data_IF_673551866358
#
_entry.id   IF_673551866358
#
_cell.length_a   1.000
_cell.length_b   1.000
_cell.length_c   1.000
_cell.angle_alpha   90.00
_cell.angle_beta   90.00
_cell.angle_gamma   90.00
#
_symmetry.space_group_name_H-M   'P 1'
#
loop_
_entity.id
_entity.type
_entity.pdbx_description
1 polymer ?
#
# COMPACT_ATOMS: atom_id res chain seq x y z
N UNK A 1 8.49 9.81 -12.82
CA UNK A 1 8.00 8.87 -11.88
C UNK A 1 6.94 8.49 -12.55
N UNK A 2 7.29 7.44 -12.85
CA UNK A 2 6.19 6.54 -13.39
C UNK A 2 5.16 5.55 -13.01
N UNK A 3 4.04 6.08 -12.54
CA UNK A 3 3.00 5.34 -12.08
C UNK A 3 2.10 4.40 -12.54
N UNK A 4 2.02 3.16 -11.93
CA UNK A 4 0.77 1.99 -12.68
C UNK A 4 -0.03 1.91 -11.39
N UNK A 5 -0.84 1.94 -12.10
CA UNK A 5 -2.09 1.44 -11.65
C UNK A 5 -2.89 0.68 -11.62
N UNK A 6 -3.30 -0.33 -10.57
CA UNK A 6 -3.40 -1.93 -10.78
C UNK A 6 -5.18 -1.94 -10.95
N UNK A 7 -5.87 -2.29 -11.67
CA UNK A 7 -7.17 -2.61 -12.20
C UNK A 7 -7.52 -3.95 -11.29
N UNK A 8 -8.92 -4.28 -11.39
CA UNK A 8 -9.13 -5.88 -11.58
C UNK A 8 -9.56 -6.21 -12.75
N UNK A 9 -8.81 -7.17 -12.69
CA UNK A 9 -9.60 -8.31 -13.58
C UNK A 9 -11.07 -8.51 -14.54
N UNK A 10 -11.59 -8.17 -15.37
CA UNK A 10 -12.74 -8.36 -15.63
C UNK A 10 -13.53 -9.38 -15.84
N UNK A 11 -12.74 -10.57 -16.40
CA UNK A 11 -13.12 -11.88 -16.84
C UNK A 11 -12.22 -12.70 -16.03
N UNK A 12 -11.17 -12.93 -15.55
CA UNK A 12 -10.66 -13.95 -14.98
C UNK A 12 -10.17 -13.32 -13.44
N UNK A 13 -10.44 -13.40 -12.32
CA UNK A 13 -10.16 -13.82 -11.30
C UNK A 13 -9.16 -15.45 -10.51
N UNK A 14 -8.27 -15.59 -11.80
CA UNK A 14 -7.21 -16.25 -11.36
C UNK A 14 -6.48 -16.60 -9.82
N UNK A 15 -6.69 -17.71 -9.42
CA UNK A 15 -6.68 -17.86 -8.28
C UNK A 15 -5.18 -17.60 -7.82
N UNK A 16 -4.74 -17.30 -6.63
CA UNK A 16 -3.22 -17.09 -6.51
C UNK A 16 -2.71 -18.50 -6.47
N UNK A 17 -3.56 -19.66 -6.21
CA UNK A 17 -2.56 -21.17 -6.01
C UNK A 17 -2.93 -21.76 -7.67
N UNK A 18 -2.87 -20.77 -8.37
CA UNK A 18 -2.91 -21.33 -10.07
C UNK A 18 -1.53 -20.30 -10.59
N UNK A 19 -1.52 -18.86 -10.07
CA UNK A 19 -0.18 -18.73 -10.72
C UNK A 19 0.58 -18.97 -9.82
N UNK A 20 0.92 -19.48 -8.63
CA UNK A 20 2.00 -20.64 -7.56
C UNK A 20 2.21 -21.74 -8.79
N UNK A 21 1.11 -22.21 -9.37
CA UNK A 21 1.62 -23.23 -10.28
C UNK A 21 2.19 -23.51 -11.59
N UNK A 22 1.49 -22.18 -12.05
CA UNK A 22 2.55 -21.75 -13.28
C UNK A 22 3.28 -20.89 -12.89
N UNK A 23 4.22 -20.30 -11.76
CA UNK A 23 5.20 -20.12 -11.65
C UNK A 23 6.69 -21.89 -11.50
N UNK A 24 6.21 -22.46 -10.94
CA UNK A 24 6.75 -23.96 -10.27
C UNK A 24 6.62 -24.15 -11.83
N UNK A 25 5.68 -24.94 -13.03
CA UNK A 25 6.02 -25.25 -14.12
C UNK A 25 6.89 -24.62 -14.81
N UNK A 26 7.33 -23.00 -14.86
CA UNK A 26 7.94 -22.42 -15.46
C UNK A 26 8.87 -22.53 -14.81
N UNK A 27 9.81 -22.87 -13.42
CA UNK A 27 10.80 -23.39 -13.84
C UNK A 27 11.19 -24.80 -13.29
N UNK A 28 10.64 -25.83 -13.59
CA UNK A 28 10.73 -26.32 -13.59
C UNK A 28 11.19 -27.04 -15.53
N UNK A 29 10.57 -26.16 -16.14
CA UNK A 29 10.71 -25.89 -17.68
C UNK A 29 12.17 -25.47 -17.65
N UNK A 30 12.56 -24.54 -16.71
CA UNK A 30 13.96 -23.56 -16.92
C UNK A 30 15.07 -24.87 -16.70
N UNK A 31 14.53 -25.28 -15.54
CA UNK A 31 15.63 -26.51 -15.34
C UNK A 31 15.67 -27.77 -15.90
N UNK A 32 15.03 -27.99 -16.58
CA UNK A 32 14.79 -28.97 -17.49
C UNK A 32 15.99 -29.08 -18.84
N UNK A 33 15.97 -27.53 -19.09
CA UNK A 33 17.03 -26.98 -20.28
C UNK A 33 17.73 -26.82 -19.92
N UNK A 34 18.46 -26.77 -18.72
CA UNK A 34 19.73 -26.53 -17.91
C UNK A 34 20.80 -27.59 -18.73
N UNK A 35 22.36 -27.02 -18.86
CA UNK A 35 23.30 -27.75 -19.95
C UNK A 35 23.60 -28.90 -19.20
N UNK A 36 23.90 -28.69 -17.72
CA UNK A 36 24.66 -29.72 -16.72
C UNK A 36 23.38 -30.64 -15.53
N UNK A 37 22.58 -30.80 -16.26
CA UNK A 37 21.02 -31.40 -15.70
C UNK A 37 21.95 -33.25 -15.29
N UNK A 38 21.77 -33.96 -14.51
CA UNK A 38 21.70 -35.02 -14.79
C UNK A 38 20.98 -35.88 -14.65
N UNK A 39 20.71 -37.45 -15.00
CA UNK A 39 19.44 -38.00 -15.64
C UNK A 39 18.53 -38.35 -14.48
N UNK A 40 19.20 -38.38 -13.03
CA UNK A 40 18.23 -38.39 -11.59
C UNK A 40 17.49 -37.51 -12.06
N UNK A 41 18.01 -35.99 -11.93
CA UNK A 41 17.35 -34.44 -11.72
C UNK A 41 16.30 -34.56 -12.79
N UNK A 42 16.52 -35.06 -14.40
CA UNK A 42 15.94 -34.72 -14.68
C UNK A 42 14.52 -35.42 -14.72
N UNK A 43 14.64 -36.83 -14.44
CA UNK A 43 13.32 -37.80 -14.06
C UNK A 43 12.12 -37.11 -13.00
N UNK A 44 13.01 -36.50 -11.50
CA UNK A 44 12.77 -35.78 -10.56
C UNK A 44 11.64 -34.36 -10.90
N UNK A 45 12.64 -34.05 -12.18
CA UNK A 45 11.84 -32.61 -12.50
C UNK A 45 10.74 -33.08 -13.58
N UNK A 46 11.00 -33.87 -13.98
CA UNK A 46 9.42 -34.41 -15.13
C UNK A 46 8.66 -35.05 -14.52
N UNK A 47 9.03 -35.81 -13.15
CA UNK A 47 7.61 -36.10 -12.54
C UNK A 47 6.98 -34.75 -11.83
N UNK A 48 7.95 -33.97 -11.42
CA UNK A 48 7.36 -32.48 -10.65
C UNK A 48 6.22 -31.87 -11.77
N UNK A 49 7.09 -31.62 -12.72
CA UNK A 49 6.12 -30.86 -13.77
C UNK A 49 5.06 -31.47 -14.45
N UNK A 50 4.72 -32.94 -14.61
CA UNK A 50 3.64 -33.53 -14.75
C UNK A 50 2.52 -33.60 -13.60
N UNK A 51 3.17 -33.45 -12.06
CA UNK A 51 2.26 -33.33 -11.28
C UNK A 51 1.80 -32.07 -11.10
N UNK A 52 2.55 -31.14 -11.80
CA UNK A 52 2.03 -29.69 -10.74
C UNK A 52 0.94 -29.17 -12.69
N UNK A 53 1.27 -30.00 -13.55
CA UNK A 53 0.53 -30.06 -14.79
C UNK A 53 -0.88 -30.37 -14.77
N UNK A 54 -0.74 -31.56 -13.95
CA UNK A 54 -2.24 -32.17 -13.42
C UNK A 54 -2.88 -31.61 -12.29
N UNK A 55 -2.02 -30.95 -11.30
CA UNK A 55 -2.50 -30.44 -10.30
C UNK A 55 -3.50 -29.22 -10.75
N UNK A 56 -2.62 -28.11 -11.85
CA UNK A 56 -3.53 -27.01 -12.65
C UNK A 56 -4.60 -27.27 -13.15
N UNK A 57 -4.48 -28.52 -14.10
CA UNK A 57 -5.63 -28.98 -14.95
C UNK A 57 -6.85 -29.23 -13.82
N UNK A 58 -6.98 -30.06 -12.72
CA UNK A 58 -7.56 -30.70 -12.01
C UNK A 58 -8.49 -29.22 -11.29
N UNK A 59 -7.32 -28.22 -10.78
CA UNK A 59 -8.37 -27.07 -10.35
C UNK A 59 -9.24 -25.93 -11.58
N UNK A 60 -10.53 -25.96 -10.90
CA UNK A 60 -11.62 -25.01 -11.74
C UNK A 60 -10.11 -23.90 -11.74
N UNK A 61 -9.88 -23.47 -12.92
CA UNK A 61 -9.21 -21.94 -13.34
C UNK A 61 -10.17 -20.67 -13.05
N UNK A 62 -11.97 -21.17 -13.15
CA UNK A 62 -12.74 -20.06 -12.67
C UNK A 62 -13.73 -20.47 -11.33
N UNK A 63 -13.27 -19.29 -10.62
CA UNK A 63 -14.44 -19.84 -9.95
C UNK A 63 -15.73 -19.50 -9.92
N UNK A 64 -16.74 -20.53 -9.17
CA UNK A 64 -17.78 -20.43 -9.70
C UNK A 64 -19.02 -19.29 -9.24
N UNK A 65 -18.39 -19.43 -7.77
CA UNK A 65 -18.99 -17.61 -7.54
C UNK A 65 -17.91 -16.53 -7.85
N UNK A 66 -18.77 -15.60 -7.88
CA UNK A 66 -18.22 -14.20 -8.42
C UNK A 66 -17.24 -13.39 -7.08
N UNK A 67 -15.94 -12.88 -6.89
CA UNK A 67 -15.55 -12.85 -5.52
C UNK A 67 -16.03 -11.29 -5.32
N UNK A 68 -15.93 -11.32 -4.10
CA UNK A 68 -16.08 -9.83 -3.62
C UNK A 68 -15.00 -9.47 -3.72
N UNK A 69 -15.07 -7.40 -3.68
CA UNK A 69 -14.26 -6.67 -4.23
C UNK A 69 -12.51 -6.65 -3.12
N UNK A 70 -13.45 -7.22 -2.05
CA UNK A 70 -12.36 -7.31 -1.10
C UNK A 70 -11.18 -8.82 -1.34
N UNK A 71 -11.82 -9.98 -2.23
CA UNK A 71 -10.86 -11.05 -2.72
C UNK A 71 -10.65 -10.53 -3.81
N UNK A 72 -10.75 -9.66 -4.90
CA UNK A 72 -10.40 -8.80 -6.21
C UNK A 72 -8.91 -8.46 -5.77
N UNK A 73 -9.22 -7.08 -4.75
CA UNK A 73 -8.24 -6.30 -4.12
C UNK A 73 -7.02 -7.66 -3.72
N UNK A 74 -7.39 -8.74 -2.60
CA UNK A 74 -6.65 -9.78 -2.14
C UNK A 74 -5.57 -10.45 -3.62
N UNK A 75 -6.07 -10.31 -4.58
CA UNK A 75 -5.40 -10.88 -5.79
C UNK A 75 -4.71 -10.39 -6.51
N UNK A 76 -5.06 -8.93 -6.70
CA UNK A 76 -4.46 -7.81 -7.69
C UNK A 76 -2.58 -7.80 -6.53
N UNK A 77 -2.85 -7.64 -5.07
CA UNK A 77 -1.77 -7.83 -4.55
C UNK A 77 -0.86 -9.04 -4.14
N UNK A 78 -1.58 -10.04 -4.95
CA UNK A 78 -0.64 -10.69 -4.80
C UNK A 78 0.58 -11.17 -5.79
N UNK A 79 0.35 -10.53 -6.86
CA UNK A 79 1.93 -10.12 -7.79
C UNK A 79 2.96 -8.94 -6.89
N UNK A 80 2.43 -8.29 -6.18
CA UNK A 80 3.47 -7.91 -5.18
C UNK A 80 3.89 -8.57 -4.19
N UNK A 81 3.77 -9.76 -3.58
CA UNK A 81 4.05 -11.10 -2.96
C UNK A 81 4.92 -11.50 -3.92
N UNK A 82 4.45 -12.28 -5.00
CA UNK A 82 5.47 -12.85 -6.15
C UNK A 82 6.41 -12.53 -7.21
N UNK A 83 6.56 -11.34 -7.54
CA UNK A 83 7.25 -10.41 -8.61
C UNK A 83 7.35 -9.00 -8.27
N UNK A 84 6.06 -8.12 -7.87
CA UNK A 84 7.14 -6.64 -7.92
C UNK A 84 7.62 -6.41 -6.83
N UNK A 85 7.31 -7.06 -5.32
CA UNK A 85 8.54 -6.65 -4.65
C UNK A 85 10.15 -7.13 -4.57
N UNK A 86 9.94 -7.99 -5.06
CA UNK A 86 11.91 -8.30 -5.76
C UNK A 86 12.04 -7.79 -6.90
N UNK A 87 11.23 -7.25 -8.14
CA UNK A 87 11.82 -7.05 -9.43
C UNK A 87 12.03 -5.63 -9.08
N UNK A 88 11.36 -4.77 -8.28
CA UNK A 88 11.54 -3.01 -8.27
C UNK A 88 13.28 -3.13 -7.94
N UNK A 89 13.48 -3.44 -6.66
CA UNK A 89 15.32 -3.30 -6.32
C UNK A 89 15.71 -3.99 -7.49
N UNK A 90 15.60 -4.78 -8.09
CA UNK A 90 16.53 -5.55 -8.85
C UNK A 90 16.62 -4.39 -10.43
N UNK A 91 15.46 -3.78 -10.78
CA UNK A 91 15.44 -2.84 -11.46
C UNK A 91 16.09 -1.61 -11.35
N UNK A 92 16.31 -1.14 -10.45
CA UNK A 92 16.99 -0.07 -9.93
C UNK A 92 18.53 -0.23 -9.72
N UNK A 93 18.72 -1.44 -9.29
CA UNK A 93 20.28 -1.64 -9.28
C UNK A 93 20.65 -1.72 -11.19
N UNK A 94 19.72 -2.25 -11.83
CA UNK A 94 20.01 -2.12 -13.47
C UNK A 94 20.51 -0.78 -13.74
N UNK A 95 19.31 0.03 -12.92
CA UNK A 95 19.55 1.41 -13.72
C UNK A 95 20.81 2.28 -12.83
N UNK A 96 21.34 1.52 -11.35
CA UNK A 96 22.83 2.36 -11.17
C UNK A 96 23.81 1.41 -12.28
N UNK A 97 23.89 0.48 -12.51
CA UNK A 97 24.87 0.04 -13.49
C UNK A 97 24.41 0.52 -14.75
N UNK A 98 23.18 0.79 -15.68
CA UNK A 98 23.19 1.64 -16.56
C UNK A 98 23.68 3.40 -16.42
N UNK A 99 23.73 3.91 -15.46
CA UNK A 99 24.18 5.03 -15.38
C UNK A 99 26.05 5.35 -14.96
N UNK A 100 26.54 4.08 -14.31
CA UNK A 100 28.14 3.80 -14.38
C UNK A 100 28.48 3.86 -15.85
N UNK A 101 27.65 2.96 -16.51
CA UNK A 101 27.93 2.71 -18.08
C UNK A 101 28.21 3.79 -18.41
N UNK A 102 27.13 4.71 -18.30
CA UNK A 102 27.71 6.10 -19.11
C UNK A 102 28.28 7.47 -18.27
N UNK A 103 29.63 6.61 -17.46
CA UNK A 103 29.96 7.55 -16.75
C UNK A 103 29.89 8.10 -15.10
N UNK A 104 28.71 8.24 -14.89
CA UNK A 104 27.60 8.34 -13.21
C UNK A 104 28.13 7.49 -12.22
N UNK A 105 29.00 8.25 -11.63
CA UNK A 105 30.13 6.98 -10.09
C UNK A 105 28.50 7.00 -9.51
N UNK A 106 27.82 7.70 -9.04
CA UNK A 106 26.85 7.90 -8.63
C UNK A 106 25.73 6.59 -8.23
N UNK A 107 25.23 6.31 -7.43
CA UNK A 107 23.67 5.68 -7.58
C UNK A 107 22.32 6.66 -7.73
N UNK A 108 21.70 5.66 -8.22
CA UNK A 108 20.04 6.98 -7.90
C UNK A 108 20.11 6.90 -6.12
N UNK A 109 19.56 7.98 -6.12
CA UNK A 109 19.37 8.32 -4.65
C UNK A 109 18.19 7.23 -4.34
N UNK A 110 18.26 6.81 -3.00
CA UNK A 110 17.11 5.70 -2.57
C UNK A 110 15.77 6.69 -2.69
N UNK A 111 15.59 7.87 -1.97
CA UNK A 111 14.81 8.54 -1.92
C UNK A 111 13.86 8.84 -3.27
N UNK A 112 14.31 9.02 -4.18
CA UNK A 112 13.96 9.50 -5.81
C UNK A 112 13.01 8.35 -6.24
N UNK A 113 11.44 8.53 -5.91
CA UNK A 113 10.70 7.53 -6.57
C UNK A 113 10.51 7.40 -8.01
N UNK A 114 11.13 6.96 -8.33
CA UNK A 114 10.87 6.43 -9.82
C UNK A 114 9.59 5.98 -10.64
N UNK A 115 9.65 4.77 -9.38
CA UNK A 115 8.32 3.55 -9.72
C UNK A 115 6.80 3.61 -8.91
N UNK A 116 5.74 4.28 -9.00
CA UNK A 116 4.72 4.06 -8.19
C UNK A 116 4.03 3.26 -8.19
N UNK A 117 3.03 2.60 -7.30
CA UNK A 117 2.03 1.78 -7.69
C UNK A 117 0.86 2.30 -7.07
N UNK A 118 -0.20 2.40 -7.83
CA UNK A 118 -1.55 2.59 -7.30
C UNK A 118 -2.52 1.75 -8.06
N UNK A 119 -4.10 1.19 -7.26
CA UNK A 119 -4.57 0.30 -7.18
C UNK A 119 -6.24 1.22 -7.37
N UNK A 120 -7.02 0.58 -8.54
CA UNK A 120 -8.95 1.00 -7.96
C UNK A 120 -9.53 -0.35 -7.41
N UNK A 121 -9.00 -1.18 -7.21
CA UNK A 121 -9.55 -2.45 -6.45
C UNK A 121 -9.96 -2.21 -4.91
N UNK A 122 -11.56 -1.70 -5.20
CA UNK A 122 -11.95 -1.24 -3.81
C UNK A 122 -12.43 0.29 -3.44
N UNK A 123 -11.58 0.99 -4.47
CA UNK A 123 -12.08 2.34 -4.67
C UNK A 123 -12.47 2.95 -5.73
N UNK A 124 -12.75 1.93 -7.02
CA UNK A 124 -13.69 2.45 -7.70
C UNK A 124 -15.15 2.10 -7.66
N UNK A 125 -16.08 2.60 -7.87
CA UNK A 125 -17.62 2.33 -7.21
C UNK A 125 -18.44 2.83 -8.72
N UNK A 126 -17.41 3.64 -9.48
CA UNK A 126 -18.72 3.88 -10.91
C UNK A 126 -19.02 2.58 -11.64
N UNK A 127 -20.68 3.23 -11.25
CA UNK A 127 -21.40 1.87 -11.78
C UNK A 127 -21.50 0.42 -11.15
N UNK A 128 -20.75 0.11 -9.86
CA UNK A 128 -20.80 -0.72 -8.89
C UNK A 128 -20.49 -0.49 -7.94
N UNK A 129 -22.43 -0.78 -7.18
CA UNK A 129 -22.97 -0.40 -5.83
C UNK A 129 -21.93 -1.60 -4.86
N UNK A 130 -21.48 -2.58 -5.39
CA UNK A 130 -20.92 -3.57 -4.29
C UNK A 130 -19.28 -2.85 -3.32
N UNK A 131 -18.90 -1.89 -4.34
CA UNK A 131 -18.00 -1.04 -3.93
C UNK A 131 -18.38 -0.32 -2.46
N UNK A 132 -19.00 -0.47 -1.19
CA UNK A 132 -19.08 0.31 -0.24
C UNK A 132 -18.23 0.84 0.40
N UNK A 133 -18.14 2.17 1.14
CA UNK A 133 -17.76 3.07 2.09
C UNK A 133 -16.90 1.56 2.84
N UNK A 134 -17.55 0.85 3.83
CA UNK A 134 -16.78 -0.46 3.89
C UNK A 134 -15.58 -1.29 3.58
N UNK A 135 -15.96 -1.34 2.20
CA UNK A 135 -15.34 -2.18 1.36
C UNK A 135 -14.00 -1.29 1.01
N UNK A 136 -14.00 0.00 0.63
CA UNK A 136 -12.96 0.64 0.75
C UNK A 136 -11.55 1.22 1.93
N UNK A 137 -12.83 0.75 3.13
CA UNK A 137 -11.83 0.81 4.78
C UNK A 137 -11.06 -0.45 4.72
N UNK A 138 -11.52 -1.59 4.41
CA UNK A 138 -11.36 -2.93 4.21
C UNK A 138 -9.93 -2.90 3.65
N UNK A 139 -10.03 -2.86 2.19
CA UNK A 139 -9.02 -2.72 1.62
C UNK A 139 -7.94 -1.96 2.04
N UNK A 140 -7.99 -0.68 2.04
CA UNK A 140 -6.40 0.10 2.86
C UNK A 140 -6.06 -0.62 4.19
N UNK A 141 -7.21 -1.02 5.04
CA UNK A 141 -6.37 -1.82 5.92
C UNK A 141 -5.63 -3.44 5.67
N UNK A 142 -6.22 -3.96 4.66
CA UNK A 142 -5.91 -4.98 4.79
C UNK A 142 -4.02 -4.75 3.75
N UNK A 143 -3.93 -3.65 2.92
CA UNK A 143 -3.28 -2.82 2.07
C UNK A 143 -1.68 -3.34 2.70
N UNK A 144 -2.44 -2.05 4.29
CA UNK A 144 -1.34 -1.81 5.27
C UNK A 144 -0.73 -3.39 5.93
N UNK A 145 -1.92 -3.94 6.29
CA UNK A 145 -1.45 -5.28 6.35
C UNK A 145 -0.57 -5.93 6.03
N UNK A 146 -0.83 -6.46 4.54
CA UNK A 146 0.38 -6.94 4.07
C UNK A 146 1.57 -6.39 3.61
N UNK A 147 1.61 -4.80 3.30
CA UNK A 147 2.88 -4.22 3.39
C UNK A 147 3.31 -4.42 4.81
N UNK A 148 3.00 -4.68 5.56
CA UNK A 148 3.64 -4.85 7.12
C UNK A 148 4.12 -6.33 7.25
N UNK A 149 3.26 -7.30 6.24
CA UNK A 149 3.90 -8.87 6.63
C UNK A 149 5.07 -8.90 5.39
N UNK A 150 5.18 -7.83 4.56
CA UNK A 150 6.46 -8.38 3.90
C UNK A 150 7.76 -7.20 4.40
N UNK A 151 7.71 -6.04 5.00
CA UNK A 151 8.28 -5.81 5.77
C UNK A 151 8.89 -6.51 7.38
N UNK A 152 7.78 -7.19 7.27
CA UNK A 152 8.44 -8.21 8.89
C UNK A 152 9.48 -9.03 8.04
N UNK A 153 9.02 -10.21 7.35
CA UNK A 153 9.77 -11.28 6.62
C UNK A 153 11.30 -10.92 5.85
N UNK A 154 11.04 -8.75 5.32
CA UNK A 154 12.21 -8.86 4.98
C UNK A 154 13.28 -8.22 6.13
N UNK A 155 12.38 -7.38 7.11
CA UNK A 155 13.26 -7.01 8.40
C UNK A 155 14.17 -7.85 8.82
N UNK A 156 13.64 -9.23 8.62
CA UNK A 156 14.23 -10.17 9.70
C UNK A 156 15.48 -11.39 8.76
N UNK A 157 15.11 -10.98 7.61
CA UNK A 157 16.08 -11.55 6.72
C UNK A 157 17.73 -10.01 7.03
N UNK A 158 16.99 -8.90 6.84
CA UNK A 158 18.35 -7.85 6.90
C UNK A 158 18.96 -8.09 8.57
N UNK A 159 18.30 -8.41 9.60
CA UNK A 159 18.86 -8.70 10.72
C UNK A 159 19.85 -10.00 10.85
N UNK A 160 19.54 -10.84 9.94
CA UNK A 160 20.66 -11.98 10.21
C UNK A 160 21.84 -11.79 9.01
N UNK A 161 21.53 -10.71 7.95
CA UNK A 161 22.89 -10.04 7.33
C UNK A 161 23.17 -9.32 8.16
N UNK A 162 23.19 -8.73 8.63
CA UNK A 162 23.40 -7.04 9.39
C UNK A 162 23.80 -7.61 10.60
N UNK A 163 24.92 -8.56 10.89
CA UNK A 163 25.25 -9.16 12.27
C UNK A 163 26.70 -8.07 12.55
N UNK A 164 27.43 -7.10 11.77
CA UNK A 164 28.30 -6.46 12.20
C UNK A 164 28.15 -6.11 13.31
N UNK A 165 29.73 -5.96 14.33
CA UNK A 165 29.83 -5.06 15.59
C UNK A 165 30.32 -3.85 15.31
N UNK A 166 30.99 -3.20 14.05
CA UNK A 166 31.39 -2.16 14.18
C UNK A 166 30.11 -0.80 13.59
N UNK A 167 30.24 0.23 14.58
CA UNK A 167 29.15 0.99 14.03
C UNK A 167 29.30 2.77 14.36
N UNK A 168 28.95 3.38 13.44
CA UNK A 168 29.13 4.84 14.71
C UNK A 168 29.04 5.03 15.38
N UNK A 169 28.77 6.04 16.69
CA UNK A 169 28.11 7.03 17.60
C UNK A 169 26.93 7.18 17.81
N UNK A 170 25.90 7.62 16.54
CA UNK A 170 25.07 7.41 16.58
C UNK A 170 24.15 6.31 16.95
N UNK A 171 24.03 5.60 15.89
CA UNK A 171 23.88 4.14 15.95
C UNK A 171 24.32 3.60 17.16
N UNK A 172 25.55 3.29 18.03
CA UNK A 172 25.65 2.74 19.46
C UNK A 172 24.52 3.52 20.04
N UNK A 173 24.51 5.03 20.03
CA UNK A 173 23.71 5.39 21.26
C UNK A 173 21.91 5.49 21.08
N UNK A 174 21.59 4.83 19.79
CA UNK A 174 20.20 4.58 19.39
C UNK A 174 19.87 3.24 20.43
N UNK A 175 21.22 2.17 20.03
CA UNK A 175 20.94 0.36 20.48
C UNK A 175 20.58 0.63 21.97
N UNK A 176 21.53 1.37 22.44
CA UNK A 176 22.16 1.37 24.36
C UNK A 176 20.46 1.80 24.44
N UNK A 177 19.72 3.00 24.06
CA UNK A 177 18.85 3.14 24.36
C UNK A 177 17.60 2.80 24.37
N UNK A 178 17.37 1.80 23.33
CA UNK A 178 16.18 0.75 22.74
C UNK A 178 16.22 -0.35 23.75
N UNK A 179 18.10 -1.26 23.88
CA UNK A 179 18.18 -1.88 25.08
C UNK A 179 17.54 -1.92 26.28
N UNK A 180 17.64 -0.55 26.88
CA UNK A 180 17.40 0.12 28.22
C UNK A 180 15.67 -0.10 27.99
N UNK A 181 15.01 0.36 27.22
CA UNK A 181 13.93 0.80 27.43
C UNK A 181 12.72 -1.06 26.76
N UNK A 182 13.82 -2.07 26.78
CA UNK A 182 13.10 -3.14 26.36
C UNK A 182 12.44 -3.79 27.37
N UNK A 183 11.25 -3.73 27.64
CA UNK A 183 10.39 -4.82 28.24
C UNK A 183 10.43 -6.01 27.54
N UNK A 184 11.55 -7.15 27.82
CA UNK A 184 11.33 -8.42 26.74
C UNK A 184 10.05 -8.96 27.05
N UNK A 185 8.87 -9.19 26.42
CA UNK A 185 7.50 -9.85 25.99
C UNK A 185 7.02 -10.12 25.17
N UNK A 186 8.12 -10.49 23.80
CA UNK A 186 7.65 -11.53 22.39
C UNK A 186 8.95 -12.46 22.02
N UNK A 187 8.82 -13.63 22.07
CA UNK A 187 9.70 -14.19 21.49
C UNK A 187 9.56 -15.04 20.00
N UNK A 188 10.05 -14.27 19.02
CA UNK A 188 10.17 -14.60 17.70
C UNK A 188 11.14 -15.88 17.67
N UNK A 189 10.26 -16.76 16.37
CA UNK A 189 11.04 -18.26 15.95
C UNK A 189 12.30 -18.11 15.81
N UNK A 190 13.16 -17.53 15.47
CA UNK A 190 14.89 -17.27 14.65
C UNK A 190 15.84 -16.21 16.16
N UNK A 191 14.42 -15.12 16.43
CA UNK A 191 15.16 -14.37 17.60
C UNK A 191 15.07 -14.91 18.99
N UNK A 192 14.25 -16.17 19.47
CA UNK A 192 13.95 -16.11 21.02
C UNK A 192 14.84 -15.59 21.84
N UNK A 193 16.05 -15.63 21.50
CA UNK A 193 17.13 -14.90 23.02
C UNK A 193 17.41 -13.50 22.31
N UNK A 194 17.70 -12.97 23.80
CA UNK A 194 17.90 -11.69 23.43
C UNK A 194 19.33 -11.38 22.48
N UNK A 195 18.62 -10.15 21.77
CA UNK A 195 20.20 -10.13 20.87
C UNK A 195 21.00 -9.43 21.49
N UNK A 196 22.02 -9.78 21.85
CA UNK A 196 23.10 -8.96 22.08
C UNK A 196 23.79 -7.88 22.33
N UNK A 197 23.96 -6.91 22.99
CA UNK A 197 24.65 -5.54 22.81
C UNK A 197 25.40 -5.16 22.17
N UNK A 198 26.69 -6.26 21.57
CA UNK A 198 27.28 -6.12 20.63
C UNK A 198 27.29 -6.45 19.26
N UNK A 199 25.64 -6.24 18.72
CA UNK A 199 25.32 -6.44 17.50
C UNK A 199 24.14 -4.71 17.25
N UNK A 200 24.92 -3.84 17.52
CA UNK A 200 23.98 -2.59 17.35
C UNK A 200 23.21 -2.46 16.19
N UNK A 201 23.01 -3.41 15.15
CA UNK A 201 22.27 -3.03 13.82
C UNK A 201 20.91 -4.08 14.29
N UNK A 202 21.47 -5.26 14.27
CA UNK A 202 20.21 -6.00 15.00
C UNK A 202 19.52 -5.62 15.76
N UNK A 203 19.76 -4.65 17.42
CA UNK A 203 19.23 -4.24 18.24
C UNK A 203 17.78 -3.45 17.70
N UNK A 204 18.73 -2.23 16.90
CA UNK A 204 17.94 -1.62 15.88
C UNK A 204 16.50 -1.80 15.65
N UNK A 205 17.30 -2.67 14.13
CA UNK A 205 16.00 -3.37 13.57
C UNK A 205 15.25 -4.26 14.02
N UNK A 206 15.54 -5.28 15.60
CA UNK A 206 14.17 -5.49 16.59
C UNK A 206 13.52 -4.73 16.56
N UNK A 207 13.95 -3.89 17.00
CA UNK A 207 13.05 -2.62 17.34
C UNK A 207 11.79 -2.00 16.21
N UNK A 208 12.69 -2.28 15.09
CA UNK A 208 11.21 -1.66 13.92
C UNK A 208 10.73 -2.75 14.10
N UNK A 209 11.26 -4.18 13.95
CA UNK A 209 10.80 -5.03 13.36
C UNK A 209 9.19 -5.12 14.31
N UNK A 210 9.38 -5.25 15.93
CA UNK A 210 8.41 -4.83 17.01
C UNK A 210 7.72 -4.52 16.43
N UNK A 211 7.87 -3.08 15.96
CA UNK A 211 6.87 -2.10 16.00
C UNK A 211 6.01 -2.14 14.29
N UNK A 212 6.83 -2.83 13.37
CA UNK A 212 6.21 -3.40 12.50
C UNK A 212 5.04 -4.61 12.39
N UNK A 213 5.47 -5.51 13.66
CA UNK A 213 4.32 -6.67 13.88
C UNK A 213 2.80 -5.83 14.38
N UNK A 214 3.30 -4.58 15.66
CA UNK A 214 2.63 -4.04 16.18
C UNK A 214 1.57 -3.17 15.36
N UNK A 215 2.27 -2.50 13.97
CA UNK A 215 1.15 -2.06 13.11
C UNK A 215 0.43 -3.10 12.08
N UNK A 216 0.92 -4.00 12.04
CA UNK A 216 0.06 -5.38 11.71
C UNK A 216 -0.94 -5.77 12.20
N UNK A 217 -1.12 -6.06 13.70
CA UNK A 217 -1.71 -6.24 14.64
C UNK A 217 -2.49 -5.79 14.52
N UNK A 218 -2.09 -3.93 14.84
CA UNK A 218 -3.24 -3.16 14.72
C UNK A 218 -4.41 -2.82 13.40
N UNK A 219 -3.90 -2.99 12.37
CA UNK A 219 -4.14 -3.40 11.23
C UNK A 219 -5.51 -4.41 11.31
N UNK A 220 -4.92 -5.40 11.20
CA UNK A 220 -5.85 -6.47 11.74
C UNK A 220 -6.85 -6.37 12.80
N UNK A 221 -6.70 -6.12 13.79
CA UNK A 221 -7.60 -5.36 14.92
C UNK A 221 -8.87 -4.89 14.35
N UNK A 222 -8.15 -3.48 13.96
CA UNK A 222 -9.70 -2.61 12.97
C UNK A 222 -9.93 -2.97 11.64
N UNK A 223 -9.58 -4.30 11.27
CA UNK A 223 -10.44 -4.50 10.45
C UNK A 223 -11.47 -5.71 10.82
N UNK A 224 -10.84 -6.54 11.75
CA UNK A 224 -11.67 -7.60 11.90
C UNK A 224 -13.04 -7.37 13.69
N UNK A 225 -12.39 -6.01 14.32
CA UNK A 225 -13.16 -5.59 15.16
C UNK A 225 -13.66 -4.39 15.19
N UNK A 226 -13.07 -3.31 14.32
CA UNK A 226 -13.26 -2.13 14.33
C UNK A 226 -12.22 -1.05 15.30
N UNK A 227 -12.13 -1.98 16.24
CA UNK A 227 -10.86 -0.90 17.47
C UNK A 227 -9.68 -1.99 17.29
N UNK A 228 -8.59 -1.27 18.01
CA UNK A 228 -7.70 -1.86 18.59
C UNK A 228 -6.84 -1.05 20.20
N UNK A 229 -6.90 -1.76 20.96
CA UNK A 229 -6.09 -1.70 22.47
C UNK A 229 -4.17 -1.22 22.32
N UNK A 230 -3.51 -1.46 20.83
CA UNK A 230 -2.56 -1.38 20.57
C UNK A 230 -2.58 0.19 19.92
N UNK A 231 -1.67 0.56 21.12
CA UNK A 231 -1.51 2.38 21.11
C UNK A 231 -0.99 2.79 19.16
N UNK A 232 -0.97 3.74 19.25
CA UNK A 232 -0.57 4.61 18.22
C UNK A 232 0.81 4.25 17.78
N UNK A 233 1.14 4.89 19.32
CA UNK A 233 2.94 5.38 19.11
C UNK A 233 3.33 4.05 19.42
N UNK A 234 3.12 3.01 19.22
CA UNK A 234 3.65 1.49 19.43
C UNK A 234 3.86 0.70 17.51
N UNK A 235 3.10 1.85 17.15
CA UNK A 235 3.32 1.45 15.64
C UNK A 235 3.91 2.47 14.26
N UNK A 236 3.84 2.19 13.38
CA UNK A 236 4.53 3.07 12.06
C UNK A 236 3.31 4.16 11.77
N UNK A 237 3.47 5.34 11.74
CA UNK A 237 2.20 5.64 10.88
C UNK A 237 2.91 6.58 10.06
N UNK A 238 4.01 6.57 10.00
CA UNK A 238 4.69 7.32 8.40
C UNK A 238 6.01 6.83 8.13
N UNK A 239 5.95 7.51 6.72
CA UNK A 239 7.22 6.44 5.99
C UNK A 239 8.58 6.75 6.20
N UNK A 240 8.86 8.38 6.81
CA UNK A 240 9.94 9.19 7.47
C UNK A 240 10.13 8.28 9.44
N UNK A 241 9.36 7.95 9.26
CA UNK A 241 9.38 6.97 10.93
C UNK A 241 9.87 5.90 10.90
N UNK A 242 9.32 4.85 9.48
CA UNK A 242 10.12 4.19 9.28
C UNK A 242 11.21 4.26 8.70
N UNK A 243 11.78 4.89 8.00
CA UNK A 243 12.92 5.07 6.98
C UNK A 243 14.07 5.48 8.26
N UNK A 244 13.91 6.37 8.73
CA UNK A 244 14.90 6.52 10.00
C UNK A 244 15.78 6.38 10.45
N UNK A 245 15.69 5.06 11.21
CA UNK A 245 16.20 3.72 11.39
C UNK A 245 17.10 3.18 10.85
N UNK A 246 16.40 2.86 9.35
CA UNK A 246 17.13 2.05 8.32
C UNK A 246 18.56 3.35 7.54
N UNK A 247 18.13 4.53 7.43
CA UNK A 247 19.06 5.67 7.40
C UNK A 247 20.13 5.70 8.08
N UNK A 248 20.07 5.45 9.67
CA UNK A 248 20.88 5.34 10.79
C UNK A 248 21.88 3.92 10.29
N UNK A 249 21.36 3.04 10.28
CA UNK A 249 21.86 1.76 9.66
C UNK A 249 22.91 1.83 8.35
N UNK A 250 22.24 2.53 7.39
CA UNK A 250 22.94 2.69 6.18
C UNK A 250 24.47 4.51 6.03
N UNK A 251 24.11 5.02 7.10
CA UNK A 251 24.93 5.84 7.27
C UNK A 251 25.65 5.28 8.12
N UNK A 252 25.82 4.58 9.22
CA UNK A 252 26.75 3.77 10.02
C UNK A 252 27.80 2.78 9.53
N UNK A 253 27.02 2.05 8.16
CA UNK A 253 27.95 1.58 7.43
C UNK A 253 28.89 2.11 6.62
N UNK A 254 28.61 2.99 5.62
CA UNK A 254 29.50 3.98 5.58
C UNK A 254 30.44 4.52 6.09
N UNK A 255 30.21 4.91 7.22
CA UNK A 255 31.09 5.43 8.12
C UNK A 255 32.23 4.51 8.85
N UNK A 256 31.61 3.52 8.57
CA UNK A 256 32.05 2.57 9.08
C UNK A 256 33.64 1.77 7.50
N UNK A 257 33.21 2.19 6.75
CA UNK A 257 34.12 1.83 5.17
C UNK A 257 33.18 0.52 4.80
N UNK A 258 31.79 0.21 5.52
CA UNK A 258 31.14 -0.88 4.47
C UNK A 258 30.33 -0.82 3.91
N UNK A 259 30.33 0.57 3.49
CA UNK A 259 29.49 0.97 2.02
C UNK A 259 28.85 -0.24 1.09
N UNK A 260 29.33 -1.24 0.89
CA UNK A 260 29.43 -2.60 -0.14
C UNK A 260 28.38 -3.15 0.83
N UNK A 261 28.29 -3.33 1.84
CA UNK A 261 27.32 -4.06 2.43
C UNK A 261 25.87 -3.19 2.45
N UNK A 262 26.36 -1.84 3.07
CA UNK A 262 25.08 -0.83 2.46
C UNK A 262 24.20 -0.88 1.37
N UNK A 263 25.20 -0.50 0.33
CA UNK A 263 24.15 -0.95 -0.99
C UNK A 263 24.27 -1.96 -1.33
N UNK A 264 23.77 -3.20 -0.49
CA UNK A 264 23.34 -4.50 -0.86
C UNK A 264 22.18 -4.48 -0.02
N UNK A 265 21.42 -5.33 0.86
CA UNK A 265 20.03 -5.79 1.09
C UNK A 265 19.64 -4.99 1.34
N UNK A 266 20.33 -3.64 2.38
CA UNK A 266 19.44 -2.64 2.96
C UNK A 266 19.11 -1.20 2.03
N UNK A 267 19.95 -0.87 0.57
CA UNK A 267 19.66 -0.55 -0.11
C UNK A 267 18.60 -0.89 -0.66
N UNK A 268 18.25 -2.26 -0.82
CA UNK A 268 17.16 -3.05 -1.38
C UNK A 268 15.72 -2.63 -0.61
N UNK A 269 15.76 -2.47 0.78
CA UNK A 269 14.88 -2.69 1.54
C UNK A 269 14.56 -0.79 1.77
N UNK A 270 15.38 0.17 1.24
CA UNK A 270 15.01 1.31 1.94
C UNK A 270 14.48 1.88 0.68
N UNK A 271 14.90 1.48 -0.93
CA UNK A 271 14.11 1.77 -2.26
C UNK A 271 12.59 1.14 -2.18
N UNK A 272 12.63 0.02 -1.70
CA UNK A 272 11.43 -1.10 -1.46
C UNK A 272 10.13 -0.05 -0.45
N UNK A 273 10.65 0.62 0.84
CA UNK A 273 9.76 1.72 1.63
C UNK A 273 9.51 2.76 0.70
N UNK A 274 10.09 3.44 0.08
CA UNK A 274 10.30 4.60 -0.65
C UNK A 274 9.48 4.12 -1.73
N UNK A 275 9.30 3.10 -2.27
CA UNK A 275 8.49 2.72 -3.42
C UNK A 275 6.77 2.33 -3.29
N UNK A 276 6.64 1.89 -2.04
CA UNK A 276 5.73 0.91 -1.64
C UNK A 276 4.99 1.59 -0.37
N UNK A 277 5.63 2.51 0.54
CA UNK A 277 5.13 3.15 1.29
C UNK A 277 4.44 2.16 2.91
N UNK A 278 3.90 2.74 2.96
CA UNK A 278 2.93 1.77 4.53
C UNK A 278 1.56 1.20 3.89
N UNK A 279 1.38 1.40 2.43
CA UNK A 279 0.15 0.52 1.79
C UNK A 279 0.16 -0.38 0.62
N UNK A 280 1.59 -0.45 -0.17
CA UNK A 280 1.87 -0.82 -0.90
C UNK A 280 1.39 -0.69 -2.47
N UNK A 281 -0.02 -0.21 -2.01
CA UNK A 281 -0.34 0.81 -3.83
C UNK A 281 -1.13 2.38 -2.93
N UNK A 282 -1.08 3.07 -3.24
CA UNK A 282 -2.06 4.08 -3.17
C UNK A 282 -3.34 3.65 -3.49
N UNK A 283 -4.78 3.91 -2.93
CA UNK A 283 -6.16 3.18 -3.64
C UNK A 283 -6.55 4.36 -4.18
N UNK A 284 -6.83 5.04 -5.56
CA UNK A 284 -7.97 5.95 -5.87
C UNK A 284 -8.83 5.50 -5.53
N UNK A 285 -10.09 6.24 -5.27
CA UNK A 285 -11.53 6.85 -5.57
C UNK A 285 -11.78 7.24 -6.29
N UNK A 286 -12.82 6.45 -7.19
CA UNK A 286 -13.61 7.32 -8.39
C UNK A 286 -14.86 6.61 -8.36
N UNK A 287 -16.25 7.64 -8.41
CA UNK A 287 -17.25 8.34 -8.61
C UNK A 287 -17.88 8.80 -9.93
N UNK A 288 -19.05 8.88 -10.31
CA UNK A 288 -19.60 9.99 -11.10
C UNK A 288 -20.04 10.78 -10.70
N UNK A 289 -20.13 11.97 -11.67
CA UNK A 289 -20.57 13.73 -11.23
C UNK A 289 -21.40 13.76 -10.78
N UNK A 290 -22.75 13.14 -11.06
CA UNK A 290 -24.19 12.66 -10.85
C UNK A 290 -24.15 12.32 -9.57
N UNK A 291 -23.50 11.55 -8.71
CA UNK A 291 -23.68 11.29 -7.39
C UNK A 291 -23.65 12.34 -6.68
N UNK A 292 -22.30 13.52 -7.28
CA UNK A 292 -22.00 14.21 -6.33
C UNK A 292 -23.01 15.54 -6.25
N UNK A 293 -23.63 15.47 -7.77
CA UNK A 293 -24.78 16.60 -8.01
C UNK A 293 -25.56 15.92 -6.88
N UNK A 294 -26.39 14.62 -6.92
CA UNK A 294 -27.44 14.37 -6.03
C UNK A 294 -27.04 14.63 -4.59
N UNK A 295 -25.81 14.25 -4.30
CA UNK A 295 -25.48 14.77 -2.61
C UNK A 295 -25.30 15.62 -2.18
N UNK A 296 -25.13 17.10 -3.25
CA UNK A 296 -25.44 18.57 -3.09
C UNK A 296 -26.33 18.92 -3.27
N UNK A 297 -27.20 18.37 -3.97
CA UNK A 297 -28.93 18.53 -4.09
C UNK A 297 -29.23 18.17 -2.94
N UNK A 298 -29.22 17.27 -2.14
CA UNK A 298 -29.60 16.90 -0.64
C UNK A 298 -29.28 17.67 0.06
N UNK A 299 -28.13 18.50 0.12
CA UNK A 299 -27.80 19.64 1.26
C UNK A 299 -28.69 20.47 1.03
N UNK A 300 -28.85 21.15 -0.11
CA UNK A 300 -29.44 22.48 -0.74
C UNK A 300 -31.16 22.37 -0.48
N UNK A 301 -31.29 21.33 -0.80
CA UNK A 301 -33.03 20.73 -0.78
C UNK A 301 -33.16 20.83 1.15
N UNK A 302 -32.34 19.84 2.10
CA UNK A 302 -32.78 20.08 3.57
C UNK A 302 -32.12 21.42 3.63
N UNK A 303 -31.48 22.44 3.72
CA UNK A 303 -31.35 24.00 3.96
C UNK A 303 -31.96 24.73 3.65
N UNK A 304 -33.13 24.21 2.80
CA UNK A 304 -34.27 25.48 2.32
C UNK A 304 -33.89 25.98 1.45
N UNK A 305 -32.67 26.06 0.72
CA UNK A 305 -31.84 27.00 0.06
C UNK A 305 -31.94 27.13 -1.81
N UNK A 306 -33.16 25.74 -2.15
CA UNK A 306 -33.45 25.24 -3.30
C UNK A 306 -32.78 23.79 -3.95
N UNK A 307 -32.67 23.60 -5.36
CA UNK A 307 -32.08 22.66 -5.53
C UNK A 307 -31.34 22.57 -6.61
N UNK A 308 -30.29 22.82 -6.18
CA UNK A 308 -28.60 22.60 -7.24
C UNK A 308 -28.81 21.82 -8.32
N UNK A 309 -29.71 20.78 -8.69
CA UNK A 309 -29.59 19.96 -9.73
C UNK A 309 -30.09 21.18 -10.54
N UNK A 310 -31.22 21.62 -10.02
CA UNK A 310 -32.36 22.49 -11.37
C UNK A 310 -31.38 23.84 -11.77
N UNK A 311 -30.09 24.18 -10.92
CA UNK A 311 -29.34 25.45 -11.22
C UNK A 311 -28.67 25.52 -12.49
N UNK A 312 -28.70 26.33 -12.87
CA UNK A 312 -27.76 26.49 -14.33
C UNK A 312 -26.34 26.60 -13.43
N UNK A 313 -25.34 25.83 -14.87
CA UNK A 313 -23.49 26.04 -14.46
C UNK A 313 -23.14 27.32 -13.51
N UNK A 314 -23.39 28.21 -13.94
CA UNK A 314 -23.05 29.87 -13.54
C UNK A 314 -23.41 29.84 -12.07
N UNK A 315 -24.68 29.45 -11.79
CA UNK A 315 -25.38 29.31 -10.41
C UNK A 315 -24.81 28.50 -9.44
N UNK A 316 -24.60 27.19 -9.90
CA UNK A 316 -23.58 26.15 -9.67
C UNK A 316 -21.77 26.68 -8.88
N UNK A 317 -21.68 27.83 -9.61
CA UNK A 317 -20.42 27.76 -9.75
C UNK A 317 -20.00 29.01 -8.35
N UNK A 318 -20.85 29.69 -8.60
CA UNK A 318 -21.47 30.90 -7.83
C UNK A 318 -21.56 30.81 -6.09
N UNK A 319 -22.90 29.27 -5.99
CA UNK A 319 -22.90 28.81 -4.76
C UNK A 319 -21.55 28.06 -4.24
N UNK A 320 -21.29 27.60 -5.42
CA UNK A 320 -19.71 26.54 -4.49
C UNK A 320 -18.76 27.36 -4.00
N UNK A 321 -18.27 28.31 -4.79
CA UNK A 321 -17.12 29.51 -4.61
C UNK A 321 -17.61 30.17 -3.29
N UNK A 322 -18.94 30.13 -3.19
CA UNK A 322 -19.22 31.04 -2.10
C UNK A 322 -19.22 30.35 -0.63
N UNK A 323 -19.61 29.05 -1.11
CA UNK A 323 -19.46 28.13 0.12
C UNK A 323 -18.20 27.57 0.39
N UNK A 324 -17.32 27.35 -0.85
CA UNK A 324 -15.84 27.25 -0.61
C UNK A 324 -14.74 28.44 0.49
N UNK A 325 -15.52 29.08 0.01
CA UNK A 325 -14.30 30.72 0.54
C UNK A 325 -15.57 30.84 2.33
N UNK A 326 -16.54 30.44 2.04
CA UNK A 326 -17.66 30.63 3.94
C UNK A 326 -16.49 29.04 4.46
N UNK A 327 -16.81 29.65 5.91
CA UNK A 327 -16.41 28.80 7.83
C UNK A 327 -17.29 28.20 8.23
N UNK A 328 -18.87 28.29 7.64
CA UNK A 328 -19.85 27.69 8.07
C UNK A 328 -19.96 26.30 7.28
N UNK A 329 -20.61 25.38 8.39
CA UNK A 329 -20.61 24.00 8.20
C UNK A 329 -21.89 23.33 7.29
N UNK A 330 -21.49 22.99 6.55
CA UNK A 330 -22.89 22.85 5.46
C UNK A 330 -24.00 21.78 5.83
N UNK A 331 -22.71 20.17 6.21
CA UNK A 331 -23.34 19.02 6.80
C UNK A 331 -24.28 19.11 8.12
N UNK A 332 -25.35 18.67 8.13
CA UNK A 332 -26.38 18.28 9.40
C UNK A 332 -25.73 16.81 9.92
N UNK A 333 -25.54 16.84 10.82
CA UNK A 333 -25.21 15.21 11.58
C UNK A 333 -27.11 14.32 11.02
N UNK A 334 -27.75 14.96 11.12
CA UNK A 334 -29.50 14.18 10.97
C UNK A 334 -30.29 14.36 9.87
N UNK A 335 -29.35 14.52 8.59
CA UNK A 335 -30.22 14.82 7.29
C UNK A 335 -30.77 13.55 7.08
N UNK A 336 -31.68 13.88 6.57
CA UNK A 336 -32.00 12.42 5.79
C UNK A 336 -32.09 12.82 4.44
N UNK A 337 -30.75 11.23 4.44
CA UNK A 337 -30.56 11.19 2.50
C UNK A 337 -30.98 9.50 2.07
N UNK A 338 -31.08 9.28 0.88
CA UNK A 338 -31.04 8.67 0.56
C UNK A 338 -30.03 7.27 0.65
N UNK A 339 -30.13 6.08 0.42
CA UNK A 339 -28.79 5.09 0.29
C UNK A 339 -27.64 6.09 -0.58
N UNK A 340 -28.23 6.08 -1.62
CA UNK A 340 -27.10 6.75 -2.87
C UNK A 340 -26.21 7.98 -2.24
N UNK A 341 -27.04 9.02 -1.44
CA UNK A 341 -26.02 9.63 -0.78
C UNK A 341 -26.08 9.37 0.18
N UNK A 342 -26.41 8.54 1.09
CA UNK A 342 -25.29 8.03 2.32
C UNK A 342 -24.19 7.46 2.02
N UNK A 343 -23.90 6.46 0.76
CA UNK A 343 -22.72 5.67 0.15
C UNK A 343 -22.01 7.02 -0.29
N UNK A 344 -22.11 8.06 -0.74
CA UNK A 344 -21.33 9.13 -1.43
C UNK A 344 -20.75 9.74 -0.30
N UNK A 345 -20.92 10.28 1.13
CA UNK A 345 -21.15 10.71 2.41
C UNK A 345 -20.24 9.81 2.86
N UNK A 346 -20.39 8.25 3.12
CA UNK A 346 -19.99 7.56 3.88
C UNK A 346 -18.50 7.44 3.31
N UNK A 347 -17.96 7.37 2.12
CA UNK A 347 -17.01 7.52 1.56
C UNK A 347 -16.22 8.59 1.75
N UNK A 348 -16.49 10.06 1.52
CA UNK A 348 -15.62 10.78 2.48
C UNK A 348 -15.43 10.77 3.62
N UNK A 349 -16.28 10.45 4.67
CA UNK A 349 -16.04 10.00 6.08
C UNK A 349 -15.08 8.79 6.02
N UNK A 350 -14.75 7.67 5.28
CA UNK A 350 -13.84 6.94 4.97
C UNK A 350 -12.87 7.39 5.23
N UNK A 351 -12.83 8.61 3.52
CA UNK A 351 -11.73 9.50 4.02
C UNK A 351 -10.93 10.15 4.53
N UNK A 352 -11.65 10.61 5.95
CA UNK A 352 -11.59 11.19 6.29
C UNK A 352 -10.67 10.83 7.80
N UNK A 353 -11.24 9.18 7.59
CA UNK A 353 -10.38 8.51 9.06
C UNK A 353 -9.48 7.76 8.69
N UNK A 354 -9.17 7.75 7.41
CA UNK A 354 -8.15 7.05 7.30
C UNK A 354 -6.54 7.76 6.86
N UNK A 355 -5.32 7.46 7.27
CA UNK A 355 -3.85 7.95 6.34
C UNK A 355 -3.65 8.59 5.23
N UNK A 356 -3.71 9.75 5.06
CA UNK A 356 -3.69 10.01 3.52
C UNK A 356 -2.59 9.67 2.71
N UNK A 357 -1.80 9.10 3.44
CA UNK A 357 -0.78 8.48 2.22
C UNK A 357 -1.37 7.41 1.57
N UNK A 358 -2.72 6.47 2.50
CA UNK A 358 -3.37 5.48 1.98
C UNK A 358 -3.77 5.70 0.40
N UNK A 359 -4.37 6.71 -0.34
CA UNK A 359 -5.34 7.50 -0.92
C UNK A 359 -4.31 8.07 -2.10
N UNK A 360 -4.43 7.78 -3.35
CA UNK A 360 -4.30 8.59 -4.22
C UNK A 360 -5.11 9.80 -4.80
N UNK A 361 -5.37 9.97 -6.11
CA UNK A 361 -6.57 10.87 -6.47
C UNK A 361 -7.74 10.38 -6.35
N UNK A 362 -8.78 11.45 -5.89
CA UNK A 362 -10.20 11.13 -6.31
C UNK A 362 -10.56 11.38 -7.48
N UNK A 363 -11.05 10.74 -8.42
CA UNK A 363 -11.45 10.36 -9.89
C UNK A 363 -12.96 11.03 -9.88
N UNK A 364 -13.33 11.75 -10.97
CA UNK A 364 -14.47 12.33 -11.31
C UNK A 364 -15.52 11.72 -12.43
N UNK A 365 -15.90 10.40 -12.79
CA UNK A 365 -16.29 9.96 -14.23
C UNK A 365 -17.20 11.05 -14.83
N UNK A 366 -17.16 11.17 -15.90
CA UNK A 366 -18.59 11.86 -16.99
C UNK A 366 -18.31 13.06 -16.05
N UNK A 367 -17.05 13.55 -16.21
CA UNK A 367 -16.85 14.97 -15.52
C UNK A 367 -17.02 16.24 -16.62
N UNK A 368 -18.08 17.28 -16.67
CA UNK A 368 -18.88 18.04 -17.89
C UNK A 368 -18.39 19.34 -17.51
N UNK A 369 -18.49 19.60 -16.51
CA UNK A 369 -18.28 21.05 -16.08
C UNK A 369 -16.97 21.14 -15.09
N UNK A 370 -16.71 23.08 -14.64
CA UNK A 370 -16.02 23.21 -13.67
C UNK A 370 -17.18 22.49 -12.56
N UNK A 371 -18.04 22.68 -12.05
CA UNK A 371 -19.17 22.80 -11.04
C UNK A 371 -18.20 21.02 -10.43
N UNK A 372 -18.45 20.38 -11.18
CA UNK A 372 -18.16 18.63 -10.94
C UNK A 372 -16.93 18.51 -10.07
N UNK A 373 -15.65 19.05 -10.45
CA UNK A 373 -14.32 19.52 -9.60
C UNK A 373 -14.73 20.47 -8.15
N UNK A 374 -15.61 21.47 -8.57
CA UNK A 374 -15.64 22.39 -7.14
C UNK A 374 -16.83 21.73 -6.24
N UNK A 375 -17.78 20.64 -6.61
CA UNK A 375 -18.68 20.12 -6.02
C UNK A 375 -18.16 18.94 -4.90
N UNK A 376 -16.64 17.91 -5.24
CA UNK A 376 -15.92 17.43 -4.96
C UNK A 376 -15.17 17.98 -3.65
N UNK A 377 -14.77 19.22 -4.38
CA UNK A 377 -13.67 19.45 -3.41
C UNK A 377 -14.50 20.51 -2.09
N UNK A 378 -15.94 21.10 -2.11
CA UNK A 378 -16.58 20.82 -1.42
C UNK A 378 -17.26 20.05 -0.17
N UNK A 379 -17.30 19.02 -0.60
CA UNK A 379 -17.96 17.81 -0.24
C UNK A 379 -16.59 17.05 0.33
N UNK A 380 -15.61 17.15 0.07
CA UNK A 380 -14.12 16.75 1.29
C UNK A 380 -14.12 17.41 2.46
N UNK A 381 -14.44 18.46 1.83
CA UNK A 381 -14.53 19.76 3.16
C UNK A 381 -15.35 19.56 4.14
N UNK A 382 -16.77 19.13 3.52
CA UNK A 382 -17.37 19.13 4.54
C UNK A 382 -17.99 18.13 5.26
N UNK A 383 -16.94 16.94 4.62
CA UNK A 383 -16.72 15.51 5.06
C UNK A 383 -15.59 15.60 6.34
N UNK A 384 -14.79 16.24 6.51
CA UNK A 384 -13.82 16.53 7.97
C UNK A 384 -12.54 15.87 6.86
N UNK A 385 -12.37 15.85 5.57
CA UNK A 385 -11.33 15.24 5.30
C UNK A 385 -10.26 16.32 5.23
N UNK A 386 -9.21 16.31 6.30
CA UNK A 386 -8.07 17.44 6.67
C UNK A 386 -7.67 17.60 5.46
N UNK A 387 -6.82 16.68 4.76
CA UNK A 387 -5.96 16.70 3.57
C UNK A 387 -6.81 16.25 2.77
N UNK A 388 -6.94 16.89 1.97
CA UNK A 388 -8.23 16.86 0.62
C UNK A 388 -7.31 15.73 -0.46
N UNK A 389 -7.88 14.50 -1.08
CA UNK A 389 -6.98 14.03 -2.30
C UNK A 389 -7.39 14.95 -3.30
N UNK A 390 -6.32 15.14 -4.02
CA UNK A 390 -6.09 15.87 -5.81
C UNK A 390 -7.49 15.52 -6.56
N UNK A 391 -8.41 15.84 -6.53
CA UNK A 391 -9.14 15.74 -7.61
C UNK A 391 -8.92 16.13 -9.16
N UNK A 392 -9.72 15.05 -9.80
CA UNK A 392 -9.25 14.69 -11.32
C UNK A 392 -10.47 14.35 -12.30
N UNK A 393 -10.70 15.49 -12.90
CA UNK A 393 -11.83 15.03 -14.00
C UNK A 393 -11.28 14.00 -14.94
N UNK A 394 -12.53 13.16 -15.21
CA UNK A 394 -12.09 12.42 -16.62
C UNK A 394 -13.69 12.53 -17.41
N UNK A 395 -12.85 13.20 -18.56
CA UNK A 395 -13.98 13.84 -19.48
C UNK A 395 -14.21 12.71 -20.48
#
# INVERSE_FOLDING_TARGET
>A
TVELVLTAHPTQSLRRSLLQKHTKIRNCLTQLYAKDITDDEKKELDEALQAEIHAAFRTDEIRRSQPTPQDEMRYGMSYFHETIWKGVPKFLRRVDTALKSIGISERLPYDVPVIKFSSWMGGDRDGNPRVTPEVTRDVCLLARMMAANLYVSSIEDLMFELSMRRCNDELRARADEHLASRETKKHYIEFWRAIPATEPYRVLLGYVRDKLYNTRERALHMLTKGYSEIKEESTITTVEEFMEPLEVCYKSLCDCGDKTIADGLLLDFMRQVNTFGLSLAKLDIRQESERHTDAVDAITTHLGIGSYKEWPEEKRQEWLLSELQGKRPLLVPDMPVSEEVEAVLGCFKVLAELPRDSFGPYIISMATAPSDVLAVELLQRECGVRQPLPVVPLF
#
